data_IF_109071339295
#
_entry.id   IF_109071339295
#
_cell.length_a   1.000
_cell.length_b   1.000
_cell.length_c   1.000
_cell.angle_alpha   90.00
_cell.angle_beta   90.00
_cell.angle_gamma   90.00
#
_symmetry.space_group_name_H-M   'P 1'
#
loop_
_entity.id
_entity.type
_entity.pdbx_description
1 polymer ?
#
# COMPACT_ATOMS: atom_id res chain seq x y z
N UNK A 1 32.09 -11.93 11.69
CA UNK A 1 30.90 -11.64 11.90
C UNK A 1 30.10 -13.08 11.86
N UNK A 2 28.70 -13.07 12.31
CA UNK A 2 28.39 -14.37 12.19
C UNK A 2 26.90 -14.66 12.44
N UNK A 3 26.28 -14.37 10.93
CA UNK A 3 24.98 -14.05 10.54
C UNK A 3 24.22 -15.56 10.73
N UNK A 4 25.13 -16.74 11.49
CA UNK A 4 24.20 -17.94 11.59
C UNK A 4 23.51 -17.84 13.04
N UNK A 5 24.31 -16.62 13.95
CA UNK A 5 24.05 -16.75 15.44
C UNK A 5 22.71 -15.70 15.31
N UNK A 6 22.44 -14.99 14.65
CA UNK A 6 21.39 -14.21 14.27
C UNK A 6 20.00 -15.31 14.68
N UNK A 7 18.93 -14.58 16.19
CA UNK A 7 17.93 -15.29 16.44
C UNK A 7 16.30 -14.88 15.56
N UNK A 8 16.42 -13.80 15.87
CA UNK A 8 14.59 -13.09 15.04
C UNK A 8 15.04 -12.66 13.72
N UNK A 9 16.36 -11.66 13.53
CA UNK A 9 16.74 -10.71 12.35
C UNK A 9 17.24 -12.42 11.78
N UNK A 10 16.55 -13.46 10.89
CA UNK A 10 17.01 -14.70 9.91
C UNK A 10 16.16 -14.55 8.69
N UNK A 11 16.54 -15.28 7.78
CA UNK A 11 15.40 -15.64 6.52
C UNK A 11 15.00 -14.54 5.82
N UNK A 12 15.89 -13.40 5.54
CA UNK A 12 15.54 -12.61 4.71
C UNK A 12 15.41 -12.93 3.15
N UNK A 13 13.92 -12.28 2.27
CA UNK A 13 14.35 -12.44 0.94
C UNK A 13 15.03 -12.11 0.33
N UNK A 14 16.35 -11.37 0.27
CA UNK A 14 17.74 -10.73 -0.43
C UNK A 14 18.73 -10.78 0.49
N UNK A 15 18.53 -12.16 1.45
CA UNK A 15 19.51 -12.29 2.62
C UNK A 15 20.92 -13.20 1.56
N UNK A 16 20.89 -13.11 0.76
CA UNK A 16 22.33 -14.17 -0.27
C UNK A 16 23.22 -13.25 0.05
N UNK A 17 22.75 -11.65 -0.28
CA UNK A 17 23.76 -10.82 -0.38
C UNK A 17 24.88 -10.51 1.09
N UNK A 18 23.63 -10.70 2.29
CA UNK A 18 24.48 -10.22 3.69
C UNK A 18 25.14 -11.64 3.61
N UNK A 19 24.84 -12.65 3.09
CA UNK A 19 25.95 -14.51 3.77
C UNK A 19 27.05 -14.03 2.85
N UNK A 20 27.10 -13.59 1.54
CA UNK A 20 28.31 -13.03 0.43
C UNK A 20 29.43 -12.34 0.90
N UNK A 21 28.45 -11.40 1.64
CA UNK A 21 29.39 -10.24 1.96
C UNK A 21 29.82 -10.71 3.87
N UNK A 22 29.70 -11.16 4.01
CA UNK A 22 29.82 -11.58 5.31
C UNK A 22 31.60 -12.51 5.26
N UNK A 23 30.81 -13.37 4.94
CA UNK A 23 31.99 -14.36 4.29
C UNK A 23 33.33 -13.32 3.45
N UNK A 24 33.26 -12.48 2.47
CA UNK A 24 34.13 -11.91 2.00
C UNK A 24 35.06 -11.19 2.94
N UNK A 25 34.46 -10.70 4.08
CA UNK A 25 35.07 -10.20 5.16
C UNK A 25 35.75 -11.10 5.81
N UNK A 26 35.20 -12.18 6.42
CA UNK A 26 35.57 -13.34 6.90
C UNK A 26 37.20 -13.69 6.18
N UNK A 27 37.11 -14.34 4.61
CA UNK A 27 38.14 -14.85 4.19
C UNK A 27 38.90 -14.10 2.98
N UNK A 28 38.99 -12.98 2.71
CA UNK A 28 39.53 -11.93 2.01
C UNK A 28 41.39 -12.21 1.99
N UNK A 29 41.57 -12.30 3.71
CA UNK A 29 42.98 -12.48 3.60
C UNK A 29 43.24 -13.92 3.70
N UNK A 30 42.09 -15.06 3.65
CA UNK A 30 42.65 -16.32 3.58
C UNK A 30 43.50 -16.85 1.95
N UNK A 31 44.50 -17.29 2.51
CA UNK A 31 44.95 -17.72 0.86
C UNK A 31 44.31 -18.78 0.77
N UNK A 32 43.82 -20.14 1.17
CA UNK A 32 43.07 -20.99 0.84
C UNK A 32 42.20 -20.99 -0.50
N UNK A 33 41.33 -19.66 -0.23
CA UNK A 33 40.56 -19.50 -1.67
C UNK A 33 40.88 -18.38 -3.02
N UNK A 34 40.83 -18.47 -3.70
CA UNK A 34 41.48 -18.22 -5.15
C UNK A 34 41.26 -16.92 -4.89
N UNK A 35 41.95 -15.94 -5.46
CA UNK A 35 42.06 -14.05 -5.24
C UNK A 35 40.77 -13.97 -6.31
N UNK A 36 41.43 -14.36 -7.63
CA UNK A 36 40.39 -13.98 -8.51
C UNK A 36 38.65 -14.20 -8.43
N UNK A 37 38.50 -15.70 -7.70
CA UNK A 37 36.69 -15.72 -7.42
C UNK A 37 36.42 -15.22 -6.21
N UNK A 38 37.34 -14.81 -5.22
CA UNK A 38 36.91 -13.81 -3.58
C UNK A 38 36.73 -12.11 -4.76
N UNK A 39 37.43 -11.93 -5.53
CA UNK A 39 37.25 -10.72 -6.49
C UNK A 39 35.73 -10.78 -7.44
N UNK A 40 35.63 -11.59 -7.75
CA UNK A 40 34.15 -11.94 -8.86
C UNK A 40 33.45 -12.03 -7.97
N UNK A 41 33.46 -12.54 -6.69
CA UNK A 41 32.30 -12.37 -5.42
C UNK A 41 31.83 -11.37 -4.95
N UNK A 42 33.37 -10.38 -4.93
CA UNK A 42 32.71 -8.98 -4.45
C UNK A 42 31.89 -8.01 -5.76
N UNK A 43 32.28 -7.92 -6.68
CA UNK A 43 32.10 -7.78 -7.81
C UNK A 43 29.94 -7.49 -8.34
N UNK A 44 30.33 -9.08 -7.65
CA UNK A 44 28.80 -9.57 -7.94
C UNK A 44 27.82 -9.30 -6.99
N UNK A 45 28.44 -8.66 -5.41
CA UNK A 45 27.80 -8.12 -4.83
C UNK A 45 27.53 -6.86 -4.68
N UNK A 46 29.07 -5.75 -5.40
CA UNK A 46 28.61 -4.74 -5.70
C UNK A 46 27.61 -4.32 -6.75
N UNK A 47 27.50 -5.62 -7.99
CA UNK A 47 26.14 -5.60 -9.27
C UNK A 47 25.27 -5.13 -8.85
N UNK A 48 24.88 -6.35 -7.40
CA UNK A 48 23.21 -6.49 -6.44
C UNK A 48 23.12 -5.34 -5.45
N UNK A 49 24.08 -4.23 -5.38
CA UNK A 49 23.26 -3.76 -4.54
C UNK A 49 23.33 -2.30 -5.57
N UNK A 50 23.95 -1.92 -7.03
CA UNK A 50 23.81 -1.26 -7.62
C UNK A 50 22.35 -1.36 -8.17
N UNK A 51 21.74 -2.48 -8.48
CA UNK A 51 20.64 -2.83 -8.93
C UNK A 51 19.27 -2.34 -8.06
N UNK A 52 20.18 -2.49 -6.33
CA UNK A 52 18.94 -2.44 -5.66
C UNK A 52 18.95 -0.65 -5.13
N UNK A 53 20.15 -0.23 -5.34
CA UNK A 53 19.70 1.31 -5.66
C UNK A 53 19.14 2.03 -7.22
N UNK A 54 19.00 1.07 -8.06
CA UNK A 54 18.16 1.33 -9.26
C UNK A 54 16.54 1.14 -8.92
N UNK A 55 16.39 0.31 -7.85
CA UNK A 55 14.59 -0.64 -7.49
C UNK A 55 14.19 -0.03 -7.13
N UNK A 56 14.82 0.53 -5.65
CA UNK A 56 14.80 1.58 -4.52
C UNK A 56 14.96 2.87 -4.38
N UNK A 57 15.75 3.37 -5.22
CA UNK A 57 16.62 4.99 -4.89
C UNK A 57 17.38 5.26 -4.01
N UNK A 58 18.40 4.37 -3.51
CA UNK A 58 19.06 3.98 -2.56
C UNK A 58 20.47 5.13 -2.54
N UNK A 59 20.89 6.34 -1.81
CA UNK A 59 21.90 6.77 -2.02
C UNK A 59 22.86 6.62 -1.20
N UNK A 60 23.96 7.26 -1.34
CA UNK A 60 25.22 7.19 0.45
C UNK A 60 25.86 6.15 -0.02
N UNK A 61 26.18 5.64 1.60
CA UNK A 61 26.53 3.95 1.34
C UNK A 61 25.67 2.88 1.17
N UNK A 62 25.67 2.80 0.08
CA UNK A 62 24.37 1.65 -0.32
C UNK A 62 24.34 -0.29 0.71
N UNK A 63 25.80 -0.26 0.85
CA UNK A 63 25.99 -1.65 2.09
C UNK A 63 25.11 -1.15 3.15
N UNK A 64 25.06 -0.03 4.14
CA UNK A 64 24.34 0.71 5.15
C UNK A 64 22.61 0.68 4.54
N UNK A 65 22.40 1.28 3.89
CA UNK A 65 21.36 0.80 2.42
C UNK A 65 20.68 -0.13 2.89
N UNK A 66 21.37 -1.08 2.31
CA UNK A 66 20.96 -2.75 2.49
C UNK A 66 20.42 -3.08 3.96
N UNK A 67 21.23 -2.69 4.60
CA UNK A 67 21.43 -3.83 5.95
C UNK A 67 20.14 -2.68 6.51
N UNK A 68 19.93 -1.71 6.55
CA UNK A 68 18.48 -0.69 6.69
C UNK A 68 17.26 -1.37 6.06
N UNK A 69 17.67 -1.64 5.13
CA UNK A 69 16.40 -2.37 4.44
C UNK A 69 15.80 -3.62 4.71
N UNK A 70 16.61 -4.58 4.88
CA UNK A 70 16.44 -5.90 5.99
C UNK A 70 15.90 -5.68 7.41
N UNK A 71 16.59 -4.60 8.07
CA UNK A 71 15.90 -4.51 9.17
C UNK A 71 14.57 -4.26 9.54
N UNK A 72 14.12 -3.31 8.23
CA UNK A 72 13.12 -2.56 8.23
C UNK A 72 11.83 -3.79 7.87
N UNK A 73 12.24 -4.41 6.61
CA UNK A 73 11.43 -5.54 6.03
C UNK A 73 11.03 -6.15 6.88
N UNK A 74 11.97 -6.72 7.68
CA UNK A 74 11.83 -8.29 8.92
C UNK A 74 10.87 -8.06 9.62
N UNK A 75 9.84 -8.53 9.40
CA UNK A 75 8.71 -8.78 10.72
C UNK A 75 9.26 -10.24 11.28
N UNK A 76 9.11 -10.04 12.63
CA UNK A 76 9.34 -10.55 13.51
C UNK A 76 8.74 -10.39 15.44
N UNK A 77 8.91 -11.37 16.13
CA UNK A 77 8.45 -10.93 17.53
C UNK A 77 8.20 -9.89 18.23
N UNK A 78 9.98 -9.16 17.93
CA UNK A 78 10.68 -8.16 18.43
C UNK A 78 9.36 -6.40 17.65
N UNK A 79 9.99 -7.04 16.43
CA UNK A 79 9.49 -5.79 15.06
C UNK A 79 8.16 -5.19 15.27
N UNK A 80 7.40 -6.57 15.30
CA UNK A 80 6.00 -6.65 15.83
C UNK A 80 5.45 -5.86 16.93
N UNK A 81 5.97 -6.27 17.78
CA UNK A 81 6.11 -6.14 19.20
C UNK A 81 6.30 -4.19 19.84
N UNK A 82 7.63 -3.84 18.74
CA UNK A 82 7.73 -2.43 19.08
C UNK A 82 6.79 -1.65 18.03
N UNK A 83 6.66 -2.13 16.93
CA UNK A 83 5.26 -1.77 16.20
C UNK A 83 4.10 -0.77 17.22
N UNK A 84 4.21 -1.70 18.32
CA UNK A 84 2.43 -2.25 18.67
C UNK A 84 2.44 -0.60 19.77
N UNK A 85 4.01 -1.54 20.67
CA UNK A 85 3.99 -0.80 21.58
C UNK A 85 4.88 0.52 22.07
N UNK A 86 5.97 0.38 21.11
CA UNK A 86 7.31 1.37 20.89
C UNK A 86 8.57 0.47 21.86
N UNK A 87 8.50 0.40 23.08
CA UNK A 87 9.64 -0.31 24.14
C UNK A 87 8.92 -1.70 24.33
N UNK A 88 9.86 -2.64 24.15
CA UNK A 88 9.61 -4.20 23.85
C UNK A 88 10.39 -4.42 25.91
N UNK A 89 10.25 -5.65 26.05
CA UNK A 89 10.63 -5.35 27.74
C UNK A 89 10.88 -6.77 27.28
N UNK A 90 11.23 -8.04 28.63
CA UNK A 90 11.45 -9.37 28.50
C UNK A 90 12.53 -9.71 27.84
N UNK A 91 12.56 -11.02 27.44
CA UNK A 91 13.43 -12.44 26.55
C UNK A 91 13.48 -11.56 25.25
N UNK A 92 12.78 -11.13 24.98
CA UNK A 92 12.47 -11.04 23.16
C UNK A 92 13.16 -9.81 23.25
N UNK A 93 13.18 -8.63 23.93
CA UNK A 93 14.13 -7.61 24.07
C UNK A 93 15.80 -8.13 24.05
N UNK A 94 15.84 -9.23 24.57
CA UNK A 94 17.89 -9.61 25.05
C UNK A 94 17.83 -10.45 23.42
N UNK A 95 16.91 -10.87 23.02
CA UNK A 95 17.03 -11.56 21.73
C UNK A 95 17.96 -10.50 20.51
N UNK A 96 16.63 -9.45 20.44
CA UNK A 96 16.89 -8.27 19.32
C UNK A 96 18.33 -7.75 19.75
N UNK A 97 18.41 -7.17 20.86
CA UNK A 97 19.89 -6.71 21.31
C UNK A 97 21.03 -7.32 20.90
N UNK A 98 21.09 -8.43 20.89
CA UNK A 98 21.97 -9.92 20.56
C UNK A 98 21.84 -9.59 18.84
N UNK A 99 20.59 -9.93 18.26
CA UNK A 99 20.53 -9.61 16.88
C UNK A 99 21.51 -8.39 16.54
N UNK A 100 21.09 -6.95 17.28
CA UNK A 100 21.44 -5.87 16.22
C UNK A 100 23.14 -5.35 17.16
N UNK A 101 23.53 -6.36 17.98
CA UNK A 101 25.12 -6.43 17.92
C UNK A 101 25.60 -7.31 17.17
N UNK A 102 25.09 -7.69 16.35
CA UNK A 102 25.71 -8.31 15.31
C UNK A 102 25.17 -7.51 14.03
N UNK A 103 24.25 -6.99 13.64
CA UNK A 103 24.32 -5.82 13.20
C UNK A 103 25.11 -4.46 12.98
N UNK A 104 25.06 -4.19 14.56
CA UNK A 104 26.17 -3.22 14.67
C UNK A 104 27.80 -3.11 14.19
N UNK A 105 28.22 -4.56 14.22
CA UNK A 105 29.57 -5.13 13.47
C UNK A 105 29.69 -5.11 11.89
N UNK A 106 28.25 -5.41 11.30
CA UNK A 106 28.25 -5.17 9.86
C UNK A 106 28.23 -3.53 9.77
N UNK A 107 27.59 -2.91 10.23
CA UNK A 107 27.65 -1.45 9.93
C UNK A 107 29.51 -0.68 10.42
N UNK A 108 29.78 -1.03 11.29
CA UNK A 108 31.08 -0.21 11.55
C UNK A 108 32.15 -0.78 10.57
N UNK A 109 31.92 -2.25 9.97
CA UNK A 109 33.41 -3.33 9.69
C UNK A 109 33.10 -2.21 8.13
N UNK A 110 34.71 -2.10 8.08
CA UNK A 110 35.19 -1.76 6.88
C UNK A 110 35.91 -2.22 5.68
N UNK A 111 34.93 -2.24 4.71
CA UNK A 111 34.78 -2.87 3.76
C UNK A 111 35.71 -2.36 2.78
N UNK A 112 36.51 -0.94 2.62
CA UNK A 112 37.28 -0.19 1.97
C UNK A 112 38.42 -1.32 2.14
N UNK A 113 38.96 -1.93 3.38
CA UNK A 113 40.09 -2.60 3.58
C UNK A 113 39.88 -3.88 3.02
N UNK A 114 38.98 -4.58 2.95
CA UNK A 114 38.11 -5.66 1.81
C UNK A 114 38.60 -5.64 0.28
N UNK A 115 38.34 -4.65 -0.10
CA UNK A 115 38.15 -4.23 -1.31
C UNK A 115 39.62 -3.55 -1.76
N UNK A 116 40.26 -3.23 -1.25
CA UNK A 116 41.59 -2.34 -1.33
C UNK A 116 42.58 -4.64 -1.63
N UNK A 117 42.53 -4.83 -0.74
CA UNK A 117 42.94 -6.35 -0.40
C UNK A 117 42.58 -7.17 -1.59
N UNK A 118 41.56 -7.21 -2.40
CA UNK A 118 41.24 -7.43 -3.88
C UNK A 118 41.18 -6.88 -4.62
N UNK A 119 42.12 -5.69 -4.69
CA UNK A 119 42.08 -4.81 -5.67
C UNK A 119 40.78 -4.49 -6.47
N UNK A 120 39.96 -4.11 -5.78
CA UNK A 120 38.86 -3.18 -6.15
C UNK A 120 38.59 -2.39 -5.86
N UNK A 121 39.43 -1.27 -6.28
CA UNK A 121 39.03 0.10 -6.12
C UNK A 121 38.14 0.43 -6.19
N UNK A 122 37.17 0.24 -7.90
CA UNK A 122 35.68 0.60 -7.75
C UNK A 122 35.05 0.32 -6.53
N UNK A 123 34.90 -0.27 -5.89
CA UNK A 123 33.82 -0.61 -4.52
C UNK A 123 33.80 0.46 -3.77
N UNK A 124 34.67 2.16 -4.01
CA UNK A 124 33.90 3.30 -3.47
C UNK A 124 32.64 3.78 -4.35
N UNK A 125 32.43 2.96 -5.36
CA UNK A 125 31.49 3.99 -5.96
C UNK A 125 29.94 3.45 -5.19
N UNK A 126 29.96 2.28 -4.51
CA UNK A 126 29.18 1.68 -3.48
C UNK A 126 29.40 2.19 -2.20
N UNK A 127 29.78 3.11 -1.25
CA UNK A 127 29.65 3.15 -0.52
C UNK A 127 29.74 4.69 -0.81
N UNK A 128 29.92 5.44 -1.57
CA UNK A 128 29.54 7.14 -2.02
C UNK A 128 28.41 7.23 -3.28
N UNK A 129 27.88 6.02 -3.58
CA UNK A 129 26.69 6.06 -4.46
C UNK A 129 26.25 7.74 -4.23
N UNK A 130 25.78 8.38 -5.74
CA UNK A 130 25.32 9.41 -5.77
C UNK A 130 24.24 9.02 -6.83
N UNK A 131 23.10 9.04 -6.27
CA UNK A 131 21.56 9.04 -6.89
C UNK A 131 20.96 9.90 -7.94
N UNK A 132 20.96 8.94 -8.56
CA UNK A 132 20.04 10.51 -10.13
C UNK A 132 19.03 11.19 -9.23
N UNK A 133 19.08 12.39 -8.68
CA UNK A 133 18.02 13.21 -8.34
C UNK A 133 16.87 13.47 -8.96
N UNK A 134 16.57 12.96 -9.94
CA UNK A 134 15.35 13.00 -10.65
C UNK A 134 14.34 12.22 -10.19
N UNK A 135 12.84 12.44 -10.02
CA UNK A 135 12.04 11.75 -9.59
C UNK A 135 11.49 10.56 -10.31
N UNK A 136 11.83 9.90 -9.69
CA UNK A 136 11.39 8.40 -10.64
C UNK A 136 10.45 8.04 -10.77
N UNK A 137 9.98 7.45 -11.71
CA UNK A 137 8.25 7.14 -11.50
C UNK A 137 8.95 5.14 -10.61
N UNK A 138 9.87 5.00 -11.14
CA UNK A 138 10.51 3.34 -10.61
C UNK A 138 9.73 3.16 -9.28
N UNK A 139 10.20 4.13 -8.34
CA UNK A 139 10.74 3.31 -6.84
C UNK A 139 10.04 4.82 -5.96
N UNK A 140 8.90 4.57 -4.93
CA UNK A 140 8.91 5.48 -3.93
C UNK A 140 9.66 6.08 -3.23
N UNK A 141 9.54 7.60 -3.67
CA UNK A 141 10.76 8.47 -2.91
C UNK A 141 10.75 8.56 -1.12
N UNK A 142 9.28 8.61 -0.79
CA UNK A 142 9.42 8.31 0.30
C UNK A 142 9.56 7.83 1.27
N UNK A 143 9.56 6.24 0.92
CA UNK A 143 10.54 4.73 1.47
C UNK A 143 11.82 4.89 0.89
N UNK A 144 12.24 5.05 0.04
CA UNK A 144 13.92 5.18 0.09
C UNK A 144 14.23 6.44 1.17
N UNK A 145 13.74 7.51 0.97
CA UNK A 145 14.18 8.52 2.14
C UNK A 145 14.60 8.25 3.59
N UNK A 146 13.11 7.37 3.53
CA UNK A 146 12.76 6.74 5.54
C UNK A 146 13.95 5.74 5.81
N UNK A 147 14.33 4.98 4.70
CA UNK A 147 15.25 3.86 4.90
C UNK A 147 16.84 4.53 4.35
N UNK A 148 17.31 5.85 3.38
CA UNK A 148 18.34 6.00 3.85
C UNK A 148 19.05 7.06 4.95
N UNK A 149 17.66 7.72 5.50
CA UNK A 149 17.91 8.21 6.81
C UNK A 149 17.84 7.59 7.94
N UNK A 150 17.34 6.50 7.91
CA UNK A 150 17.30 5.44 8.74
C UNK A 150 19.12 4.77 8.93
N UNK A 151 19.78 4.20 7.81
CA UNK A 151 20.68 4.12 7.56
C UNK A 151 21.62 5.22 8.10
N UNK A 152 21.54 6.04 7.75
CA UNK A 152 22.40 7.45 8.44
C UNK A 152 22.47 7.62 9.75
N UNK A 153 21.45 7.58 10.36
CA UNK A 153 21.16 7.43 12.15
C UNK A 153 21.69 6.30 12.32
N UNK A 154 22.13 5.39 11.66
CA UNK A 154 22.74 3.83 12.65
C UNK A 154 24.11 4.03 12.34
N UNK A 155 24.55 5.17 11.63
CA UNK A 155 25.83 5.37 11.53
C UNK A 155 26.43 6.00 12.79
N UNK A 156 25.60 6.99 12.99
CA UNK A 156 25.80 8.09 14.39
C UNK A 156 25.63 7.49 15.83
N UNK A 157 25.05 6.17 15.64
CA UNK A 157 24.42 5.59 17.01
C UNK A 157 26.00 4.51 17.25
N UNK A 158 26.37 5.08 18.12
CA UNK A 158 27.90 4.64 19.08
C UNK A 158 27.93 3.28 19.56
N UNK A 159 26.79 2.68 20.30
CA UNK A 159 26.43 1.30 20.62
C UNK A 159 25.45 0.28 20.28
N UNK A 160 25.09 -0.85 20.16
CA UNK A 160 23.85 -1.50 19.80
C UNK A 160 22.62 -1.77 20.49
N UNK A 161 22.69 -0.72 21.78
CA UNK A 161 21.86 -0.19 22.54
C UNK A 161 21.20 1.04 21.90
N UNK A 162 22.10 2.16 21.36
CA UNK A 162 21.56 3.11 20.34
C UNK A 162 20.78 2.87 19.24
N UNK A 163 21.51 1.70 18.82
CA UNK A 163 20.76 1.16 17.18
C UNK A 163 19.76 0.72 17.62
N UNK A 164 19.18 -0.39 18.87
CA UNK A 164 18.04 -0.71 18.76
C UNK A 164 17.37 0.39 18.79
N UNK A 165 17.80 1.03 19.77
CA UNK A 165 16.65 2.34 20.14
C UNK A 165 16.16 3.06 18.97
N UNK A 166 16.76 3.74 18.31
CA UNK A 166 16.53 3.78 17.23
C UNK A 166 15.56 3.00 16.21
N UNK A 167 16.11 2.10 16.23
CA UNK A 167 15.26 1.13 14.94
C UNK A 167 13.66 0.65 16.13
N UNK A 168 13.68 0.59 17.39
CA UNK A 168 12.39 0.46 17.98
C UNK A 168 11.66 1.98 17.76
N UNK A 169 11.67 3.27 17.69
CA UNK A 169 11.70 3.98 17.04
C UNK A 169 11.17 4.30 15.55
N UNK A 170 11.95 4.05 15.03
CA UNK A 170 11.12 3.78 13.39
C UNK A 170 10.27 2.58 13.24
N UNK A 171 10.02 1.78 14.07
CA UNK A 171 8.95 0.97 14.15
C UNK A 171 8.01 1.11 14.60
N UNK A 172 7.73 2.19 15.88
CA UNK A 172 6.73 3.20 16.34
C UNK A 172 6.11 3.99 15.20
N UNK A 173 7.40 4.52 14.45
CA UNK A 173 7.13 5.83 14.01
C UNK A 173 6.24 5.18 12.14
N UNK A 174 6.79 4.37 11.84
CA UNK A 174 6.62 3.78 10.45
C UNK A 174 5.83 2.96 10.60
N UNK A 175 6.11 1.65 11.46
CA UNK A 175 5.60 0.53 11.30
C UNK A 175 6.94 -0.46 10.92
N UNK A 176 6.56 -1.37 11.04
CA UNK A 176 7.63 -2.83 10.43
C UNK A 176 6.75 -3.36 8.59
N UNK A 177 7.50 -3.72 7.79
CA UNK A 177 7.49 -4.52 6.30
C UNK A 177 7.01 -3.99 5.67
N UNK A 178 6.06 -4.90 4.91
CA UNK A 178 5.31 -4.23 3.88
C UNK A 178 4.21 -2.89 4.17
N UNK A 179 3.40 -3.59 5.37
CA UNK A 179 2.33 -2.67 5.94
C UNK A 179 3.08 -1.09 6.41
N UNK A 180 4.23 -1.22 7.16
CA UNK A 180 4.64 0.06 7.05
C UNK A 180 4.72 0.95 6.21
N UNK A 181 5.54 0.51 5.39
CA UNK A 181 5.75 1.26 4.01
C UNK A 181 5.03 1.57 2.98
N UNK A 182 3.94 0.63 2.98
CA UNK A 182 3.16 0.83 1.34
C UNK A 182 1.53 1.33 2.30
N UNK A 183 1.19 1.84 1.62
CA UNK A 183 -0.75 2.19 2.12
C UNK A 183 -1.46 1.67 0.95
N UNK A 184 -1.62 1.01 0.33
CA UNK A 184 -2.20 0.12 -0.71
C UNK A 184 -1.50 -0.73 -1.00
N UNK A 185 -2.37 -2.30 -0.45
CA UNK A 185 -2.25 -3.51 -1.38
C UNK A 185 -2.79 -3.92 -2.12
N UNK A 186 -2.57 -5.37 -2.82
CA UNK A 186 -3.28 -5.92 -3.64
C UNK A 186 -3.29 -7.78 -3.40
N UNK A 187 -4.54 -8.30 -3.72
CA UNK A 187 -3.73 -10.05 -3.62
C UNK A 187 -2.93 -10.99 -4.48
N UNK A 188 -2.45 -11.26 -4.30
CA UNK A 188 -1.62 -12.26 -5.18
C UNK A 188 -1.75 -13.62 -5.13
N UNK A 189 -2.15 -14.71 -5.97
CA UNK A 189 -1.75 -16.09 -5.13
C UNK A 189 -0.20 -16.62 -5.85
N UNK A 190 0.23 -16.98 -4.26
CA UNK A 190 1.74 -17.51 -4.80
C UNK A 190 1.53 -19.36 -3.76
N UNK A 191 1.72 -20.28 -4.45
CA UNK A 191 1.63 -21.61 -4.06
C UNK A 191 0.64 -22.08 -3.72
N UNK A 192 -0.66 -21.45 -4.08
CA UNK A 192 -1.67 -21.61 -3.58
C UNK A 192 -2.64 -20.89 -2.66
N UNK A 193 -1.66 -20.36 -1.70
CA UNK A 193 -2.43 -19.27 -0.61
C UNK A 193 -2.40 -17.42 -1.01
N UNK A 194 -3.15 -17.55 -0.41
CA UNK A 194 -3.52 -15.24 -1.02
C UNK A 194 -2.57 -15.20 0.07
N UNK A 195 -1.87 -13.94 -1.09
CA UNK A 195 -0.42 -13.26 -0.57
C UNK A 195 -1.16 -12.08 -0.69
N UNK A 196 -0.68 -10.82 0.36
CA UNK A 196 -1.12 -9.28 0.06
C UNK A 196 0.30 -8.70 -0.38
N UNK A 197 0.21 -8.30 -1.18
CA UNK A 197 1.27 -8.24 -1.74
C UNK A 197 1.26 -6.12 -1.98
N UNK A 198 2.05 -5.35 -2.40
CA UNK A 198 2.37 -3.40 -2.17
C UNK A 198 2.37 -3.30 -3.56
N UNK A 199 0.98 -1.98 -3.60
CA UNK A 199 0.75 -1.41 -4.37
C UNK A 199 2.05 -0.40 -4.42
N UNK A 200 3.05 -0.08 -5.54
CA UNK A 200 3.64 1.08 -5.18
C UNK A 200 3.58 2.39 -6.02
N UNK A 201 2.96 1.92 -7.09
CA UNK A 201 2.50 2.97 -7.80
C UNK A 201 0.73 3.63 -7.71
N UNK A 202 0.43 4.23 -6.89
CA UNK A 202 -1.04 4.72 -6.51
C UNK A 202 -1.01 5.99 -7.15
N UNK A 203 -2.09 6.09 -7.43
CA UNK A 203 -2.88 7.82 -8.25
C UNK A 203 -2.66 8.88 -6.80
N UNK A 204 -1.78 9.85 -6.68
CA UNK A 204 -1.51 10.93 -6.10
C UNK A 204 -2.87 11.60 -6.17
N UNK A 205 -4.46 11.12 -5.60
CA UNK A 205 -5.49 11.79 -5.28
C UNK A 205 -6.04 12.40 -4.13
N UNK A 206 -6.08 13.55 -3.53
CA UNK A 206 -6.38 14.17 -2.89
C UNK A 206 -8.30 14.60 -2.87
N UNK A 207 -8.87 14.50 -1.57
CA UNK A 207 -10.46 14.88 -1.57
C UNK A 207 -10.45 15.94 -1.94
N UNK A 208 -9.69 17.44 -1.62
CA UNK A 208 -10.10 18.04 -2.62
C UNK A 208 -9.44 18.64 -4.09
N UNK A 209 -9.05 17.41 -4.64
CA UNK A 209 -9.10 17.32 -6.01
C UNK A 209 -10.42 16.80 -6.54
N UNK A 210 -11.45 16.14 -5.94
CA UNK A 210 -12.95 15.94 -6.65
C UNK A 210 -13.85 17.07 -6.51
N UNK A 211 -14.37 17.55 -7.61
CA UNK A 211 -14.82 18.84 -7.01
C UNK A 211 -16.46 18.68 -6.77
N UNK A 212 -17.07 19.50 -6.24
CA UNK A 212 -18.48 18.95 -5.50
C UNK A 212 -18.57 17.17 -4.70
N UNK A 213 -19.87 17.09 -4.34
CA UNK A 213 -20.00 16.26 -3.49
C UNK A 213 -19.65 16.25 -1.84
N UNK A 214 -19.75 17.27 -1.86
CA UNK A 214 -19.14 17.85 -0.28
C UNK A 214 -19.97 16.99 0.69
N UNK A 215 -21.12 16.68 0.62
CA UNK A 215 -22.19 15.80 1.47
C UNK A 215 -21.54 14.28 1.87
N UNK A 216 -21.37 14.20 0.55
CA UNK A 216 -20.61 12.77 0.10
C UNK A 216 -19.45 12.49 0.57
N UNK A 217 -18.68 12.74 0.35
CA UNK A 217 -17.42 13.19 0.69
C UNK A 217 -17.28 13.34 2.28
N UNK A 218 -17.70 14.27 3.09
CA UNK A 218 -18.08 14.49 4.55
C UNK A 218 -18.40 13.52 5.44
N UNK A 219 -19.52 12.27 4.74
CA UNK A 219 -20.00 10.99 5.38
C UNK A 219 -18.86 10.02 5.03
N UNK A 220 -18.09 9.89 4.00
CA UNK A 220 -16.90 9.48 4.26
C UNK A 220 -16.08 9.71 4.77
N UNK A 221 -15.54 10.97 4.64
CA UNK A 221 -14.26 11.10 5.42
C UNK A 221 -15.01 11.20 7.48
N UNK A 222 -16.20 11.31 7.59
CA UNK A 222 -16.61 11.15 8.83
C UNK A 222 -16.69 10.02 9.96
N UNK A 223 -16.87 8.63 8.58
CA UNK A 223 -16.74 7.19 8.95
C UNK A 223 -15.53 6.76 9.06
N UNK A 224 -14.16 7.66 8.07
CA UNK A 224 -13.37 6.82 8.04
C UNK A 224 -12.18 7.02 9.04
N UNK A 225 -12.88 8.65 9.54
CA UNK A 225 -11.84 8.93 10.83
C UNK A 225 -12.75 8.89 12.20
N UNK A 226 -13.53 8.26 11.84
CA UNK A 226 -14.04 7.66 13.28
C UNK A 226 -13.35 6.21 13.77
N UNK A 227 -13.05 5.12 12.36
CA UNK A 227 -12.22 4.33 12.21
C UNK A 227 -10.71 4.35 12.51
N UNK A 228 -10.64 5.42 11.71
CA UNK A 228 -8.86 5.58 12.25
C UNK A 228 -8.19 5.93 13.86
N UNK A 229 -9.54 6.58 14.53
CA UNK A 229 -9.11 6.81 15.25
C UNK A 229 -9.54 6.14 16.53
N UNK A 230 -9.86 4.84 16.02
CA UNK A 230 -10.66 3.30 16.68
C UNK A 230 -11.60 3.63 17.63
N UNK A 231 -12.67 4.73 17.04
CA UNK A 231 -13.88 4.39 17.16
C UNK A 231 -14.82 4.28 16.29
N UNK A 232 -16.56 2.93 16.89
CA UNK A 232 -16.99 2.32 15.97
C UNK A 232 -17.12 3.22 14.73
N UNK A 233 -16.89 2.00 13.61
CA UNK A 233 -17.02 2.94 12.61
C UNK A 233 -17.97 1.49 11.55
N UNK A 234 -18.65 1.71 10.81
CA UNK A 234 -19.48 0.63 9.48
C UNK A 234 -18.46 0.60 8.30
N UNK A 235 -18.93 -0.60 7.68
CA UNK A 235 -19.14 -0.89 6.03
C UNK A 235 -19.76 0.45 5.83
N UNK A 236 -19.16 0.69 4.13
CA UNK A 236 -19.06 1.50 3.62
C UNK A 236 -19.49 1.45 2.20
N UNK A 237 -20.34 1.45 1.58
CA UNK A 237 -20.98 1.26 0.00
C UNK A 237 -21.10 2.92 -0.42
N UNK A 238 -20.56 3.24 -1.83
CA UNK A 238 -20.54 4.17 -2.55
C UNK A 238 -21.65 3.65 -3.67
N UNK A 239 -22.47 4.28 -4.20
CA UNK A 239 -23.22 3.88 -5.33
C UNK A 239 -23.83 4.74 -5.82
N UNK A 240 -24.16 4.85 -7.27
CA UNK A 240 -24.83 5.57 -8.00
C UNK A 240 -23.94 5.77 -9.40
N UNK A 241 -24.13 6.62 -10.53
CA UNK A 241 -23.50 6.71 -11.70
C UNK A 241 -22.42 7.12 -12.04
N UNK A 242 -22.10 5.91 -12.99
CA UNK A 242 -20.54 6.49 -13.26
C UNK A 242 -19.96 7.40 -13.71
N UNK A 243 -18.38 7.50 -13.58
CA UNK A 243 -17.87 8.84 -13.50
C UNK A 243 -18.01 9.85 -12.18
N UNK A 244 -18.70 9.41 -11.62
CA UNK A 244 -18.88 10.67 -10.49
C UNK A 244 -18.05 11.04 -9.66
N UNK A 245 -16.43 9.87 -9.60
CA UNK A 245 -15.54 10.02 -8.84
C UNK A 245 -15.42 8.71 -7.17
N UNK A 246 -16.67 8.23 -7.38
CA UNK A 246 -16.52 6.96 -6.11
C UNK A 246 -15.51 6.70 -6.00
N UNK A 247 -14.76 6.05 -7.04
CA UNK A 247 -13.76 5.29 -6.28
C UNK A 247 -12.17 5.55 -6.36
N UNK A 248 -12.48 7.53 -7.04
CA UNK A 248 -11.51 8.67 -6.56
C UNK A 248 -11.60 9.14 -5.12
N UNK A 249 -12.44 9.00 -5.00
CA UNK A 249 -13.12 9.26 -3.28
C UNK A 249 -11.97 8.17 -2.40
N UNK A 250 -12.05 6.92 -2.48
CA UNK A 250 -11.65 5.93 -1.96
C UNK A 250 -9.84 6.00 -2.31
N UNK A 251 -9.74 6.40 -2.97
CA UNK A 251 -8.11 6.63 -3.58
C UNK A 251 -7.56 7.29 -2.48
N UNK A 252 -8.05 8.67 -2.55
CA UNK A 252 -7.96 9.80 -1.85
C UNK A 252 -7.71 9.82 -0.62
N UNK A 253 -8.70 9.12 0.18
CA UNK A 253 -8.83 8.41 1.71
C UNK A 253 -7.71 7.84 2.27
N UNK A 254 -7.41 6.89 0.95
CA UNK A 254 -5.98 5.89 1.32
C UNK A 254 -5.15 6.80 1.41
N UNK A 255 -4.84 8.23 0.73
CA UNK A 255 -3.77 9.44 0.82
C UNK A 255 -3.55 9.70 1.58
N UNK A 256 -4.68 10.27 2.41
CA UNK A 256 -4.77 11.38 3.36
C UNK A 256 -4.58 10.25 4.55
N UNK A 257 -5.49 9.45 4.92
CA UNK A 257 -5.50 8.77 6.30
C UNK A 257 -4.06 7.63 6.11
N UNK A 258 -3.13 7.67 5.51
CA UNK A 258 -2.54 6.21 5.51
C UNK A 258 -1.50 7.14 6.57
N UNK A 259 -0.56 8.48 7.09
CA UNK A 259 -0.28 9.04 8.57
C UNK A 259 -1.28 8.22 9.56
N UNK A 260 -2.43 8.68 9.83
CA UNK A 260 -2.99 7.88 10.93
C UNK A 260 -3.23 6.45 10.82
N UNK A 261 -1.95 5.95 10.15
CA UNK A 261 -1.97 4.25 10.22
C UNK A 261 -3.07 3.37 9.44
N UNK A 262 -3.97 4.16 8.59
CA UNK A 262 -4.55 3.70 7.43
C UNK A 262 -4.16 2.86 6.40
N UNK A 263 -4.82 1.74 6.26
CA UNK A 263 -4.33 0.45 4.81
C UNK A 263 -5.08 0.28 3.89
N UNK A 264 -5.29 0.27 2.89
CA UNK A 264 -6.61 -0.34 1.67
C UNK A 264 -5.86 -1.39 1.11
N UNK A 265 -6.41 -2.40 1.05
CA UNK A 265 -6.20 -4.13 0.42
C UNK A 265 -7.49 -3.74 -0.83
N UNK A 266 -6.94 -3.92 -1.87
CA UNK A 266 -7.98 -3.93 -2.84
C UNK A 266 -7.98 -5.92 -3.61
N UNK A 267 -9.38 -5.57 -3.46
CA UNK A 267 -10.00 -7.07 -3.53
C UNK A 267 -10.48 -7.32 -5.09
N UNK A 268 -10.53 -8.27 -5.52
CA UNK A 268 -11.36 -8.43 -6.77
C UNK A 268 -12.35 -9.71 -6.38
N UNK A 269 -13.59 -9.65 -7.21
CA UNK A 269 -14.63 -10.43 -7.00
C UNK A 269 -14.10 -11.46 -7.09
N UNK A 270 -13.27 -12.09 -8.07
CA UNK A 270 -12.97 -13.60 -8.08
C UNK A 270 -11.91 -14.11 -6.97
N UNK A 271 -11.36 -12.89 -6.46
CA UNK A 271 -10.63 -13.62 -4.53
C UNK A 271 -11.57 -13.62 -3.87
N UNK A 272 -12.91 -13.34 -3.69
CA UNK A 272 -13.31 -13.31 -2.69
C UNK A 272 -13.48 -14.72 -1.52
N UNK A 273 -13.17 -15.72 -2.20
CA UNK A 273 -13.15 -16.87 -1.05
C UNK A 273 -11.71 -16.72 -0.74
N UNK A 274 -10.97 -15.69 -0.82
CA UNK A 274 -9.84 -15.71 -0.02
C UNK A 274 -9.84 -14.53 1.10
N UNK A 275 -10.89 -14.24 1.05
CA UNK A 275 -10.95 -13.07 2.31
C UNK A 275 -11.20 -13.44 3.65
N UNK A 276 -10.87 -14.83 4.10
CA UNK A 276 -10.55 -15.12 5.32
C UNK A 276 -9.35 -15.13 5.84
N UNK A 277 -8.57 -15.91 4.75
CA UNK A 277 -7.08 -15.90 4.98
C UNK A 277 -6.26 -14.51 5.02
N UNK A 278 -7.04 -13.56 3.89
CA UNK A 278 -6.43 -12.31 3.94
C UNK A 278 -6.75 -11.39 5.27
N UNK A 279 -7.98 -11.93 6.07
CA UNK A 279 -8.18 -11.33 7.16
C UNK A 279 -7.62 -11.54 7.94
N UNK A 280 -7.07 -12.61 8.24
CA UNK A 280 -6.09 -13.60 8.90
C UNK A 280 -4.64 -13.12 9.46
N UNK A 281 -4.50 -12.68 8.28
CA UNK A 281 -3.15 -12.09 7.67
C UNK A 281 -3.15 -10.76 8.53
N UNK A 282 -3.99 -9.56 8.74
CA UNK A 282 -4.11 -8.43 9.17
C UNK A 282 -4.70 -8.38 10.12
N UNK A 283 -5.52 -9.28 10.98
CA UNK A 283 -6.59 -8.95 12.22
C UNK A 283 -5.46 -8.25 13.44
N UNK A 284 -4.07 -9.03 13.39
CA UNK A 284 -3.73 -8.79 14.77
C UNK A 284 -2.71 -7.69 14.63
N UNK A 285 -2.43 -6.88 13.34
CA UNK A 285 -1.87 -5.72 13.21
C UNK A 285 -2.07 -4.74 13.44
N UNK A 286 -1.16 -3.06 13.87
CA UNK A 286 -1.36 -1.98 14.62
C UNK A 286 -2.29 -1.48 13.49
N UNK A 287 -2.47 -1.41 12.48
CA UNK A 287 -2.87 -1.19 11.41
C UNK A 287 -4.82 -1.12 11.39
N UNK A 288 -5.46 0.25 10.54
CA UNK A 288 -6.69 0.07 10.27
C UNK A 288 -7.30 -0.15 8.51
N UNK A 289 -7.38 -1.11 8.80
CA UNK A 289 -7.55 -1.90 7.23
C UNK A 289 -8.89 -1.86 6.63
N UNK A 290 -8.75 -1.03 5.14
CA UNK A 290 -9.80 -0.98 4.50
C UNK A 290 -10.15 -2.14 3.54
N UNK A 291 -10.18 -3.15 3.47
CA UNK A 291 -10.88 -3.92 1.94
C UNK A 291 -11.59 -3.74 1.28
N UNK A 292 -11.48 -2.88 -0.14
CA UNK A 292 -11.54 -2.21 -1.01
C UNK A 292 -12.33 -2.92 -2.21
N UNK A 293 -13.49 -2.90 -2.68
CA UNK A 293 -14.04 -3.78 -3.57
C UNK A 293 -14.70 -2.55 -4.87
N UNK A 294 -13.99 -2.49 -5.94
CA UNK A 294 -14.43 -1.93 -6.64
C UNK A 294 -15.25 -2.39 -7.84
N UNK A 295 -16.47 -1.63 -8.39
CA UNK A 295 -17.57 -1.92 -9.01
C UNK A 295 -17.87 -2.87 -8.99
N UNK A 296 -18.22 -3.12 -7.62
CA UNK A 296 -19.03 -4.57 -6.74
C UNK A 296 -20.64 -4.72 -7.48
N UNK A 297 -20.60 -5.93 -7.89
CA UNK A 297 -21.99 -5.83 -9.04
C UNK A 297 -21.65 -8.24 -8.79
N UNK A 298 -22.83 -8.09 -9.13
CA UNK A 298 -23.32 -9.96 -9.08
C UNK A 298 -24.19 -10.03 -10.03
N UNK A 299 -24.31 -11.30 -10.92
CA UNK A 299 -25.19 -11.88 -11.38
C UNK A 299 -26.11 -12.94 -10.57
N UNK A 300 -27.58 -13.03 -10.67
CA UNK A 300 -28.06 -13.83 -9.88
C UNK A 300 -27.48 -15.22 -9.10
N UNK A 301 -26.51 -16.03 -10.48
CA UNK A 301 -26.01 -17.33 -10.38
C UNK A 301 -24.96 -17.11 -9.54
N UNK A 302 -24.31 -16.08 -9.66
CA UNK A 302 -22.79 -16.15 -8.71
C UNK A 302 -22.93 -16.18 -7.41
N UNK A 303 -21.74 -17.16 -6.91
CA UNK A 303 -21.51 -17.97 -5.52
C UNK A 303 -20.97 -17.11 -4.77
N UNK A 304 -20.09 -15.66 -5.12
CA UNK A 304 -19.47 -14.10 -4.87
C UNK A 304 -19.75 -13.95 -3.83
N UNK A 305 -21.51 -13.70 -4.14
CA UNK A 305 -22.41 -13.00 -2.79
C UNK A 305 -21.78 -13.78 -1.95
N UNK A 306 -21.68 -14.62 -1.63
CA UNK A 306 -22.75 -16.00 -0.28
C UNK A 306 -20.96 -15.71 0.50
N UNK A 307 -19.70 -15.80 -0.40
CA UNK A 307 -18.74 -15.27 0.61
C UNK A 307 -18.64 -14.01 1.46
N UNK A 308 -18.81 -13.29 0.36
CA UNK A 308 -18.56 -11.57 1.34
C UNK A 308 -19.69 -11.71 2.09
N UNK A 309 -21.01 -12.19 1.33
CA UNK A 309 -22.19 -11.81 3.22
C UNK A 309 -21.59 -12.33 4.31
N UNK A 310 -20.93 -13.74 4.30
CA UNK A 310 -20.09 -14.55 5.11
C UNK A 310 -19.18 -14.20 6.21
N UNK A 311 -18.14 -13.28 5.44
CA UNK A 311 -17.17 -12.27 5.75
C UNK A 311 -17.89 -10.63 6.61
N UNK A 312 -19.25 -10.41 6.21
CA UNK A 312 -19.80 -9.10 6.34
C UNK A 312 -20.67 -9.39 7.77
N UNK A 313 -20.75 -10.72 7.40
CA UNK A 313 -21.71 -10.79 8.86
C UNK A 313 -20.62 -11.59 10.07
N UNK A 314 -19.94 -12.01 9.61
CA UNK A 314 -18.85 -12.66 10.45
C UNK A 314 -19.80 -13.65 10.80
N UNK A 315 -18.96 -15.15 11.33
CA UNK A 315 -19.38 -16.31 11.74
C UNK A 315 -19.01 -16.12 13.07
N UNK A 316 -19.03 -17.06 13.87
CA UNK A 316 -18.82 -17.30 15.34
C UNK A 316 -17.31 -16.14 15.59
N UNK A 317 -16.40 -16.13 15.05
CA UNK A 317 -15.45 -15.42 15.18
C UNK A 317 -15.67 -14.20 15.19
N UNK A 318 -15.37 -13.17 15.93
CA UNK A 318 -15.74 -12.07 15.89
C UNK A 318 -14.77 -10.94 15.11
N UNK A 319 -15.81 -10.40 14.19
CA UNK A 319 -14.98 -9.43 13.27
C UNK A 319 -14.17 -8.71 13.60
N UNK A 320 -12.79 -8.66 13.34
CA UNK A 320 -11.64 -7.57 13.86
C UNK A 320 -12.13 -6.26 13.63
N UNK A 321 -11.52 -5.84 14.87
CA UNK A 321 -11.75 -3.92 15.00
C UNK A 321 -11.24 -3.28 14.28
N UNK A 322 -9.86 -3.80 14.11
CA UNK A 322 -9.51 -2.79 12.55
C UNK A 322 -9.60 -3.30 11.24
N UNK A 323 -10.53 -3.93 10.61
CA UNK A 323 -10.84 -4.29 9.83
C UNK A 323 -12.52 -3.69 8.81
N UNK A 324 -12.67 -2.91 7.93
CA UNK A 324 -13.88 -2.53 7.58
C UNK A 324 -13.91 -2.86 6.09
N UNK A 325 -14.81 -3.05 5.51
CA UNK A 325 -15.25 -3.29 4.14
C UNK A 325 -15.61 -2.00 3.54
N UNK A 326 -15.45 -1.52 2.48
CA UNK A 326 -15.57 -0.29 1.63
C UNK A 326 -15.68 -0.79 -0.30
N UNK A 327 -17.20 -0.53 -0.39
CA UNK A 327 -17.35 -0.79 -1.86
C UNK A 327 -18.13 0.09 -2.63
N UNK A 328 -17.33 0.43 -3.96
CA UNK A 328 -17.96 0.97 -5.06
C UNK A 328 -18.67 0.18 -6.11
N UNK A 329 -20.13 0.82 -6.26
CA UNK A 329 -21.04 0.02 -6.95
C UNK A 329 -22.00 1.20 -8.06
N UNK A 330 -22.25 0.81 -9.41
CA UNK A 330 -22.48 1.95 -10.38
C UNK A 330 -24.35 1.62 -10.27
N UNK A 331 -24.78 0.19 -9.21
CA UNK A 331 -25.95 0.09 -8.61
C UNK A 331 -26.23 0.45 -7.37
N UNK A 332 -27.84 0.48 -7.32
CA UNK A 332 -28.21 0.74 -5.82
C UNK A 332 -28.25 -0.40 -5.08
N UNK A 333 -29.11 -1.59 -6.19
CA UNK A 333 -29.33 -3.24 -5.93
C UNK A 333 -28.11 -3.53 -6.13
N UNK A 334 -26.31 -4.42 -5.42
CA UNK A 334 -25.71 -5.10 -5.80
C UNK A 334 -25.82 -6.85 -6.81
N UNK A 335 -27.09 -6.80 -6.46
CA UNK A 335 -27.48 -7.96 -7.59
C UNK A 335 -28.53 -7.68 -8.75
N UNK A 336 -28.46 -7.84 -9.63
CA UNK A 336 -29.24 -7.48 -10.91
C UNK A 336 -30.40 -8.72 -10.54
N UNK A 337 -31.40 -7.66 -10.74
CA UNK A 337 -33.14 -7.96 -11.16
C UNK A 337 -33.41 -8.76 -12.36
N UNK A 338 -33.53 -9.58 -12.86
CA UNK A 338 -34.28 -9.96 -13.97
C UNK A 338 -35.70 -9.67 -14.20
N UNK A 339 -36.12 -9.31 -15.74
CA UNK A 339 -37.15 -9.51 -15.69
C UNK A 339 -38.40 -10.21 -15.26
N UNK A 340 -37.94 -11.41 -15.34
CA UNK A 340 -38.77 -12.87 -14.86
C UNK A 340 -38.87 -12.25 -13.32
N UNK A 341 -38.69 -11.50 -12.40
CA UNK A 341 -38.26 -11.72 -11.16
C UNK A 341 -39.67 -10.72 -10.58
N UNK A 342 -40.11 -9.66 -11.73
CA UNK A 342 -41.26 -8.43 -11.79
C UNK A 342 -42.52 -9.46 -12.07
N UNK A 343 -42.13 -10.53 -13.15
CA UNK A 343 -43.91 -10.95 -13.60
C UNK A 343 -44.15 -12.42 -12.26
N UNK A 344 -43.58 -13.16 -11.54
CA UNK A 344 -43.09 -13.56 -10.98
C UNK A 344 -43.73 -13.58 -9.64
N UNK A 345 -43.47 -12.04 -9.17
CA UNK A 345 -44.06 -11.55 -7.88
C UNK A 345 -45.58 -11.99 -7.39
N UNK A 346 -46.05 -12.42 -8.69
CA UNK A 346 -47.79 -12.66 -8.38
C UNK A 346 -47.92 -14.47 -7.84
N UNK A 347 -46.77 -14.81 -8.28
CA UNK A 347 -46.72 -16.84 -8.21
C UNK A 347 -46.24 -17.41 -7.25
N UNK A 348 -45.27 -17.15 -6.51
CA UNK A 348 -44.68 -17.93 -5.16
C UNK A 348 -43.79 -17.05 -4.51
N UNK A 349 -43.90 -17.60 -2.87
CA UNK A 349 -43.81 -17.39 -1.69
C UNK A 349 -42.14 -17.72 -1.94
N UNK A 350 -41.49 -18.44 -2.70
CA UNK A 350 -39.84 -18.87 -2.69
C UNK A 350 -39.38 -17.12 -3.93
N UNK A 351 -40.04 -16.74 -4.51
CA UNK A 351 -39.10 -15.55 -4.83
C UNK A 351 -38.80 -13.77 -4.16
N UNK A 352 -39.84 -13.82 -2.83
CA UNK A 352 -39.59 -13.50 -1.68
C UNK A 352 -38.35 -13.74 -1.17
N UNK A 353 -37.85 -14.49 -0.69
CA UNK A 353 -37.01 -15.16 0.16
C UNK A 353 -36.04 -14.46 -0.72
N UNK A 354 -35.22 -15.21 -1.87
CA UNK A 354 -34.21 -14.46 -2.98
C UNK A 354 -34.26 -12.70 -2.84
N UNK A 355 -35.35 -12.25 -3.25
CA UNK A 355 -35.50 -10.79 -3.50
C UNK A 355 -34.46 -10.20 -1.72
N UNK A 356 -35.55 -10.46 -0.95
CA UNK A 356 -35.11 -10.59 0.89
C UNK A 356 -33.58 -10.33 0.89
N UNK A 357 -32.84 -11.76 0.25
CA UNK A 357 -31.53 -11.61 0.58
C UNK A 357 -30.83 -11.09 -0.28
N UNK A 358 -31.14 -10.70 -1.50
CA UNK A 358 -30.22 -9.99 -2.18
C UNK A 358 -30.35 -8.36 -1.74
N UNK A 359 -31.23 -8.02 -0.94
CA UNK A 359 -31.54 -6.77 -0.36
C UNK A 359 -30.74 -6.67 1.13
N UNK A 360 -30.78 -7.93 1.40
CA UNK A 360 -29.97 -8.26 3.10
C UNK A 360 -28.68 -8.09 2.83
N UNK A 361 -27.68 -8.07 1.49
CA UNK A 361 -26.18 -7.66 1.66
C UNK A 361 -25.89 -6.06 1.31
N UNK A 362 -26.78 -5.04 0.66
CA UNK A 362 -26.99 -4.13 0.70
C UNK A 362 -26.86 -3.26 2.21
N UNK A 363 -28.02 -3.64 3.26
CA UNK A 363 -28.37 -3.38 4.19
C UNK A 363 -27.10 -3.64 5.17
N UNK A 364 -26.09 -4.50 4.96
CA UNK A 364 -25.09 -4.99 5.68
C UNK A 364 -24.04 -3.75 5.90
N UNK A 365 -24.27 -2.84 4.83
CA UNK A 365 -23.00 -1.75 4.94
C UNK A 365 -23.79 -0.67 5.45
N UNK A 366 -23.53 -0.56 6.66
CA UNK A 366 -24.07 0.39 7.68
C UNK A 366 -23.76 2.06 7.46
N UNK A 367 -22.87 1.99 6.30
CA UNK A 367 -22.84 4.06 5.75
C UNK A 367 -23.30 3.36 3.97
N UNK A 368 -24.31 4.15 3.51
CA UNK A 368 -24.33 3.75 1.99
C UNK A 368 -24.35 5.66 1.86
N UNK A 369 -23.76 5.78 0.46
CA UNK A 369 -23.70 7.19 0.38
C UNK A 369 -23.80 6.77 -1.35
N UNK A 370 -25.00 7.87 -2.06
CA UNK A 370 -25.41 7.87 -3.73
C UNK A 370 -24.60 8.96 -3.90
N UNK A 371 -24.01 8.88 -4.93
CA UNK A 371 -23.40 9.72 -5.88
C UNK A 371 -24.08 9.71 -7.47
N UNK A 372 -25.05 10.66 -7.95
CA UNK A 372 -25.75 10.94 -9.15
C UNK A 372 -24.84 11.87 -9.37
N UNK A 373 -25.30 11.56 -10.90
CA UNK A 373 -24.58 12.33 -12.22
C UNK A 373 -24.82 14.05 -11.87
N UNK A 374 -23.93 14.88 -11.84
CA UNK A 374 -23.91 16.20 -11.75
C UNK A 374 -24.84 17.15 -12.43
N UNK A 375 -25.62 17.72 -12.24
CA UNK A 375 -26.08 19.16 -12.88
C UNK A 375 -25.67 19.92 -13.49
N UNK A 376 -26.48 20.05 -14.87
CA UNK A 376 -25.22 20.82 -15.40
C UNK A 376 -24.34 22.46 -15.09
N UNK A 377 -24.81 22.64 -13.95
CA UNK A 377 -23.99 23.97 -13.10
C UNK A 377 -22.93 23.31 -12.20
N UNK A 378 -23.17 22.06 -12.12
CA UNK A 378 -22.47 21.39 -11.17
C UNK A 378 -21.33 21.10 -12.56
N UNK A 379 -21.52 20.44 -13.34
CA UNK A 379 -20.57 19.82 -14.32
C UNK A 379 -19.79 21.28 -14.72
N UNK A 380 -20.68 22.37 -15.10
CA UNK A 380 -19.48 23.73 -15.47
C UNK A 380 -18.56 23.89 -14.82
N UNK A 381 -19.29 24.06 -13.11
CA UNK A 381 -18.02 24.21 -12.31
C UNK A 381 -16.80 23.26 -12.24
N UNK A 382 -17.29 21.77 -12.29
CA UNK A 382 -15.84 20.96 -12.43
C UNK A 382 -14.94 20.97 -13.41
N UNK A 383 -16.01 21.69 -14.86
CA UNK A 383 -14.62 22.40 -15.80
C UNK A 383 -14.03 23.17 -15.88
N UNK A 384 -14.47 24.27 -15.11
CA UNK A 384 -13.83 25.08 -14.72
C UNK A 384 -12.83 25.41 -13.78
N UNK A 385 -13.11 24.30 -13.03
CA UNK A 385 -12.03 24.13 -11.70
C UNK A 385 -10.62 23.28 -12.21
N UNK A 386 -11.13 22.34 -13.28
CA UNK A 386 -9.92 21.24 -13.79
C UNK A 386 -9.13 22.40 -14.86
N UNK A 387 -9.82 22.92 -15.32
CA UNK A 387 -8.95 24.08 -16.65
C UNK A 387 -8.12 25.32 -15.61
N UNK A 388 -8.88 25.79 -14.63
CA UNK A 388 -8.09 26.36 -13.98
C UNK A 388 -6.63 25.72 -13.23
N UNK A 389 -6.53 24.46 -12.61
CA UNK A 389 -5.63 23.46 -12.36
C UNK A 389 -5.06 23.24 -13.48
N UNK A 390 -5.22 23.07 -14.36
CA UNK A 390 -4.23 21.98 -15.67
C UNK A 390 -3.75 23.19 -16.21
N UNK A 391 -4.02 25.04 -15.76
CA UNK A 391 -3.49 26.12 -16.43
C UNK A 391 -4.40 26.21 -17.96
N UNK A 392 -5.27 25.62 -18.60
CA UNK A 392 -6.29 25.92 -20.02
C UNK A 392 -6.35 27.05 -20.15
N UNK A 393 -5.73 28.10 -21.21
CA UNK A 393 -5.85 29.29 -21.85
C UNK A 393 -7.16 29.33 -22.93
N UNK A 394 -7.94 29.77 -22.11
CA UNK A 394 -9.43 29.89 -23.00
C UNK A 394 -10.29 30.78 -21.85
N UNK A 395 -11.15 31.39 -23.16
CA UNK A 395 -12.30 31.68 -22.11
C UNK A 395 -13.10 31.28 -21.11
N UNK A 396 -13.97 31.74 -20.28
CA UNK A 396 -14.82 30.92 -19.46
C UNK A 396 -16.17 30.35 -20.67
N UNK A 397 -16.63 31.69 -21.38
CA UNK A 397 -17.87 31.10 -22.23
C UNK A 397 -17.27 30.57 -23.44
N UNK A 398 -16.10 30.30 -23.90
CA UNK A 398 -15.50 29.61 -24.69
C UNK A 398 -15.44 28.50 -24.43
N UNK A 399 -14.84 28.08 -23.24
CA UNK A 399 -14.72 26.68 -22.33
C UNK A 399 -16.02 26.18 -22.33
N UNK A 400 -17.21 26.67 -21.63
CA UNK A 400 -18.56 25.98 -21.03
C UNK A 400 -18.53 25.77 -22.24
N UNK A 401 -19.02 26.74 -23.19
CA UNK A 401 -19.43 26.26 -24.62
C UNK A 401 -19.06 24.92 -25.18
N UNK A 402 -17.55 24.75 -25.53
CA UNK A 402 -16.95 23.72 -26.23
C UNK A 402 -17.08 22.02 -25.16
N UNK A 403 -17.51 22.40 -23.78
CA UNK A 403 -17.65 21.56 -22.94
C UNK A 403 -19.13 20.78 -23.26
N UNK A 404 -19.81 21.58 -22.85
CA UNK A 404 -21.50 21.32 -23.13
C UNK A 404 -21.39 20.35 -24.66
N UNK A 405 -20.63 20.90 -26.36
CA UNK A 405 -20.68 19.85 -27.16
C UNK A 405 -20.47 18.88 -26.85
N UNK A 406 -18.64 19.05 -26.23
CA UNK A 406 -18.43 17.50 -25.84
C UNK A 406 -18.96 16.70 -25.01
N UNK A 407 -19.92 16.76 -24.16
CA UNK A 407 -20.30 15.93 -22.96
C UNK A 407 -22.33 15.51 -23.99
N UNK A 408 -22.48 16.05 -24.99
CA UNK A 408 -23.36 15.24 -25.72
C UNK A 408 -23.18 14.55 -26.28
N UNK A 409 -21.65 14.11 -27.14
CA UNK A 409 -21.00 13.16 -28.03
C UNK A 409 -20.38 11.96 -27.20
N UNK A 410 -19.78 12.47 -25.91
CA UNK A 410 -19.07 11.21 -24.75
C UNK A 410 -19.86 11.14 -23.44
N UNK A 411 -21.08 10.93 -23.74
CA UNK A 411 -21.48 9.94 -21.97
C UNK A 411 -22.00 10.87 -21.71
N UNK A 412 -22.35 12.16 -21.10
CA UNK A 412 -23.22 12.90 -20.42
C UNK A 412 -22.85 13.47 -19.37
N UNK A 413 -23.47 14.23 -18.66
CA UNK A 413 -22.30 15.05 -17.14
C UNK A 413 -21.64 14.01 -16.42
N UNK A 414 -20.18 14.19 -16.18
CA UNK A 414 -20.04 13.20 -15.35
C UNK A 414 -18.45 13.89 -14.91
N UNK A 415 -17.64 13.51 -13.93
CA UNK A 415 -16.34 14.38 -13.77
C UNK A 415 -15.43 13.26 -14.98
N UNK A 416 -15.36 12.55 -15.15
CA UNK A 416 -14.85 11.56 -15.91
C UNK A 416 -14.77 12.44 -17.16
N UNK A 417 -15.95 12.54 -17.98
CA UNK A 417 -16.49 13.39 -18.96
C UNK A 417 -16.05 14.94 -18.91
N UNK A 418 -16.06 15.56 -17.81
CA UNK A 418 -15.15 16.99 -17.95
C UNK A 418 -13.45 16.63 -17.60
N UNK A 419 -12.94 15.64 -17.15
CA UNK A 419 -11.55 15.25 -17.06
C UNK A 419 -11.32 14.78 -18.71
N UNK A 420 -11.93 13.95 -19.47
CA UNK A 420 -11.60 13.79 -21.09
C UNK A 420 -11.70 15.07 -21.47
N UNK A 421 -12.47 16.09 -21.22
CA UNK A 421 -12.70 17.26 -21.89
C UNK A 421 -11.03 17.79 -22.26
N UNK A 422 -10.79 18.22 -20.44
CA UNK A 422 -9.66 18.53 -20.04
C UNK A 422 -8.28 18.43 -20.80
N UNK A 423 -8.18 17.30 -20.69
CA UNK A 423 -7.50 15.99 -21.79
C UNK A 423 -7.00 16.35 -22.67
N UNK A 424 -8.25 16.25 -23.67
CA UNK A 424 -7.98 16.45 -25.02
C UNK A 424 -8.01 18.33 -25.21
N UNK A 425 -8.47 18.80 -24.56
CA UNK A 425 -7.83 20.44 -24.69
C UNK A 425 -6.01 20.38 -24.43
N UNK A 426 -5.73 19.28 -23.72
CA UNK A 426 -4.17 20.05 -23.10
C UNK A 426 -3.35 19.04 -24.57
N UNK A 427 -4.12 18.20 -25.10
CA UNK A 427 -3.10 17.60 -26.23
C UNK A 427 -3.36 18.31 -27.76
N UNK A 428 -4.01 19.09 -27.62
CA UNK A 428 -3.84 20.25 -28.84
C UNK A 428 -3.01 21.32 -28.95
#
# INVERSE_FOLDING_TARGET
>A
MKTEQLILYRDFEEGDLLTDMVWLAENYADDFYNLSDKAGLLYDCMHRLLDMAGRYGFYGNLWHCYLANLLVNKENSYSCSAEIRGSVEGSVNLAALHDIRIFKEFYDYDLQTVAKALGAEEFSIVLFYEGNPQESKVYNTRIRDRICDLAQRFCLDHTPEEMKQTLTEFYQEYGVGRFGLHKAFRIEKRDGHAEIVPITNIAHVKLSDLVGYEIQKKKLTDNTEAFVNGKKANNCLLYGDAGTGKSSCIKAIANEYYGSGLRIIEVYKHQFQDLNDVIAQIKNRNYKFIIYMDDLSFEEFEIEYKYLKAVIEGGLEKKPENVLIYATSNRRHLIRETFKDKQDRDEELHVNDTVQEKLSLVSRFGVSIYFGSPDKKQFQQIVSTLADRYGVMMSEDELLLKANQWELSHGGLSGRTAQQFIDYLLGQ
#
